data_IF_916884880565
#
_entry.id   IF_916884880565
#
_cell.length_a   1.000
_cell.length_b   1.000
_cell.length_c   1.000
_cell.angle_alpha   90.00
_cell.angle_beta   90.00
_cell.angle_gamma   90.00
#
_symmetry.space_group_name_H-M   'P 1'
#
loop_
_entity.id
_entity.type
_entity.pdbx_description
1 polymer ?
#
# COMPACT_ATOMS: atom_id res chain seq x y z
N UNK A 1 -25.13 19.01 17.41
CA UNK A 1 -24.14 18.45 16.71
C UNK A 1 -22.92 19.35 16.46
N UNK A 2 -21.85 19.11 17.45
CA UNK A 2 -21.32 20.19 17.26
C UNK A 2 -19.74 19.89 16.01
N UNK A 3 -20.25 21.16 15.52
CA UNK A 3 -19.07 21.07 13.68
C UNK A 3 -18.12 21.21 14.47
N UNK A 4 -17.16 20.59 14.41
CA UNK A 4 -15.62 20.72 14.55
C UNK A 4 -15.23 21.72 13.62
N UNK A 5 -14.82 23.28 14.17
CA UNK A 5 -14.72 24.39 13.10
C UNK A 5 -13.01 24.35 12.69
N UNK A 6 -12.74 23.94 11.71
CA UNK A 6 -11.24 24.01 11.28
C UNK A 6 -10.05 24.53 12.24
N UNK A 7 -10.46 25.84 13.02
CA UNK A 7 -9.57 26.14 13.46
C UNK A 7 -9.03 25.67 15.38
N UNK A 8 -10.35 24.21 15.43
CA UNK A 8 -10.11 23.62 16.70
C UNK A 8 -9.18 22.06 15.96
N UNK A 9 -9.45 21.58 14.93
CA UNK A 9 -8.27 20.75 14.33
C UNK A 9 -6.80 21.33 14.03
N UNK A 10 -6.56 22.13 13.72
CA UNK A 10 -5.39 22.92 13.41
C UNK A 10 -4.63 23.12 14.42
N UNK A 11 -5.68 23.38 15.56
CA UNK A 11 -4.92 23.73 17.07
C UNK A 11 -4.16 22.38 17.08
N UNK A 12 -5.31 21.60 17.64
CA UNK A 12 -5.48 20.00 17.87
C UNK A 12 -4.20 19.33 17.48
N UNK A 13 -3.52 19.57 15.89
CA UNK A 13 -2.48 19.05 15.21
C UNK A 13 -1.00 20.08 15.92
N UNK A 14 -1.02 21.55 16.24
CA UNK A 14 0.21 21.91 16.90
C UNK A 14 1.33 21.38 17.09
N UNK A 15 1.26 20.01 17.67
CA UNK A 15 2.22 19.70 18.73
C UNK A 15 2.72 18.50 17.42
N UNK A 16 1.82 17.62 17.02
CA UNK A 16 2.23 17.23 15.90
C UNK A 16 2.51 17.96 14.42
N UNK A 17 2.14 18.90 14.27
CA UNK A 17 3.33 20.10 13.04
C UNK A 17 4.26 20.15 13.34
N UNK A 18 4.71 20.68 14.94
CA UNK A 18 5.74 21.03 14.92
C UNK A 18 7.21 19.73 14.85
N UNK A 19 6.51 18.44 15.83
CA UNK A 19 7.13 16.94 14.98
C UNK A 19 7.46 17.15 13.62
N UNK A 20 6.91 17.07 12.43
CA UNK A 20 6.88 16.75 11.49
C UNK A 20 8.03 17.99 10.82
N UNK A 21 7.87 18.84 10.69
CA UNK A 21 8.49 20.52 10.67
C UNK A 21 9.88 20.53 11.39
N UNK A 22 10.00 19.39 12.77
CA UNK A 22 11.55 18.91 13.38
C UNK A 22 12.19 17.78 12.41
N UNK A 23 11.17 17.07 11.48
CA UNK A 23 11.92 16.19 10.51
C UNK A 23 11.44 14.70 10.80
N UNK A 24 10.62 14.40 12.15
CA UNK A 24 9.96 13.47 12.18
C UNK A 24 8.99 12.49 11.29
N UNK A 25 9.74 11.61 10.88
CA UNK A 25 9.31 10.83 9.64
C UNK A 25 7.68 10.08 10.06
N UNK A 26 7.65 9.71 10.85
CA UNK A 26 6.14 9.43 11.72
C UNK A 26 5.31 10.25 11.68
N UNK A 27 5.61 11.41 12.22
CA UNK A 27 5.16 12.66 12.48
C UNK A 27 4.87 13.39 10.83
N UNK A 28 5.44 13.26 10.05
CA UNK A 28 4.94 14.02 8.59
C UNK A 28 4.02 12.91 8.54
N UNK A 29 4.47 11.43 8.37
CA UNK A 29 3.26 10.81 7.47
C UNK A 29 1.78 10.29 8.21
N UNK A 30 1.73 10.68 9.70
CA UNK A 30 0.44 10.96 10.15
C UNK A 30 0.08 11.93 9.84
N UNK A 31 0.79 13.56 9.73
CA UNK A 31 0.17 14.81 9.08
C UNK A 31 -0.27 14.56 7.80
N UNK A 32 0.37 13.73 7.16
CA UNK A 32 -0.05 14.00 5.99
C UNK A 32 -1.21 13.31 5.65
N UNK A 33 -1.51 11.67 6.31
CA UNK A 33 -2.58 10.88 6.24
C UNK A 33 -3.62 12.15 6.61
N UNK A 34 -3.80 12.86 7.69
CA UNK A 34 -5.05 13.71 8.33
C UNK A 34 -5.10 14.96 7.71
N UNK A 35 -4.15 15.51 6.48
CA UNK A 35 -4.10 16.58 5.50
C UNK A 35 -5.33 15.84 4.36
N UNK A 36 -4.42 14.74 3.77
CA UNK A 36 -5.52 13.95 2.76
C UNK A 36 -6.88 13.32 3.20
N UNK A 37 -6.75 13.16 4.43
CA UNK A 37 -8.90 12.29 5.00
C UNK A 37 -9.46 14.51 4.65
N UNK A 38 -8.42 15.43 4.84
CA UNK A 38 -9.46 16.93 5.02
C UNK A 38 -9.28 17.17 3.41
N UNK A 39 -8.62 16.73 2.13
CA UNK A 39 -8.64 17.01 1.16
C UNK A 39 -7.37 17.98 0.57
N UNK A 40 -6.39 18.23 1.75
CA UNK A 40 -6.01 19.50 1.24
C UNK A 40 -4.63 18.22 0.81
N UNK A 41 -4.45 17.83 -0.44
CA UNK A 41 -3.68 16.91 -1.11
C UNK A 41 -2.46 17.34 -1.45
N UNK A 42 -2.09 18.69 -1.66
CA UNK A 42 -0.83 19.29 -2.25
C UNK A 42 -0.11 19.06 -0.72
N UNK A 43 -0.58 19.56 0.52
CA UNK A 43 0.18 19.78 1.11
C UNK A 43 0.45 17.97 1.64
N UNK A 44 -0.56 17.19 1.89
CA UNK A 44 -0.30 15.67 2.49
C UNK A 44 0.80 15.24 1.35
N UNK A 45 1.00 15.58 -0.55
CA UNK A 45 2.36 14.70 -0.36
C UNK A 45 3.33 15.11 -0.41
N UNK A 46 3.47 16.79 -0.11
CA UNK A 46 4.67 17.29 0.16
C UNK A 46 5.31 16.79 1.84
N UNK A 47 4.19 16.21 2.79
CA UNK A 47 4.62 15.81 3.80
C UNK A 47 4.77 14.41 3.89
N UNK A 48 4.08 13.28 3.04
CA UNK A 48 4.40 12.41 2.09
C UNK A 48 6.21 11.96 1.53
N UNK A 49 6.18 12.98 0.90
CA UNK A 49 7.42 13.36 0.61
C UNK A 49 8.80 13.30 1.15
N UNK A 50 8.53 14.39 2.34
CA UNK A 50 9.52 14.43 3.20
C UNK A 50 9.81 13.24 3.99
N UNK A 51 8.69 12.39 4.17
CA UNK A 51 9.18 11.20 4.94
C UNK A 51 9.89 9.98 4.03
N UNK A 52 9.28 9.77 2.74
CA UNK A 52 9.62 9.09 2.03
C UNK A 52 11.05 9.76 1.23
N UNK A 53 11.79 10.91 1.45
CA UNK A 53 12.99 10.75 1.36
C UNK A 53 13.96 10.56 2.54
N UNK A 54 13.39 10.02 3.85
CA UNK A 54 14.04 9.94 4.90
C UNK A 54 14.08 8.35 5.14
N UNK A 55 13.61 7.56 4.11
CA UNK A 55 13.48 6.42 3.64
C UNK A 55 12.00 5.57 4.37
N UNK A 56 11.38 6.45 5.32
CA UNK A 56 10.30 5.86 5.98
C UNK A 56 9.23 5.14 5.25
N UNK A 57 8.57 3.46 5.12
CA UNK A 57 8.01 3.00 4.35
C UNK A 57 6.75 3.53 4.28
N UNK A 58 6.25 3.79 5.63
CA UNK A 58 4.92 4.34 5.53
C UNK A 58 5.04 5.53 4.94
N UNK A 59 5.45 6.86 4.72
CA UNK A 59 5.57 7.65 3.77
C UNK A 59 5.65 7.44 2.59
N UNK A 60 6.61 6.54 2.31
CA UNK A 60 7.06 6.34 0.57
C UNK A 60 5.35 5.43 0.00
N UNK A 61 4.69 4.40 0.95
CA UNK A 61 3.43 4.03 0.47
C UNK A 61 2.21 4.97 0.59
N UNK A 62 2.30 6.07 1.14
CA UNK A 62 0.98 6.97 1.10
C UNK A 62 1.41 8.03 -0.25
N UNK A 63 2.87 8.09 -0.16
CA UNK A 63 3.04 8.99 -1.46
C UNK A 63 3.12 8.49 -2.79
N UNK A 64 2.98 6.80 -2.44
CA UNK A 64 2.63 5.96 -3.78
C UNK A 64 1.33 5.69 -4.06
N UNK A 65 0.53 5.94 -3.00
CA UNK A 65 -1.21 6.02 -3.42
C UNK A 65 -1.23 7.31 -3.81
N UNK A 66 -0.85 8.35 -3.57
CA UNK A 66 -1.55 9.85 -3.71
C UNK A 66 -0.82 10.01 -5.49
N UNK A 67 0.32 9.53 -5.55
CA UNK A 67 1.16 9.10 -7.37
C UNK A 67 -0.15 8.51 -7.80
N UNK A 68 -0.36 7.63 -6.98
CA UNK A 68 -2.08 7.00 -8.36
C UNK A 68 -2.76 7.18 -8.33
N UNK A 69 -3.48 7.69 -7.39
CA UNK A 69 -4.66 8.30 -7.77
C UNK A 69 -4.68 9.97 -8.41
N UNK A 70 -3.51 10.63 -8.32
CA UNK A 70 -3.32 11.81 -8.86
C UNK A 70 -3.73 13.29 -8.22
N UNK A 71 -4.12 12.58 -6.83
CA UNK A 71 -4.28 13.73 -5.77
C UNK A 71 -2.89 14.81 -5.19
N UNK A 72 -3.40 15.88 -5.77
CA UNK A 72 -2.46 17.29 -5.46
C UNK A 72 -1.01 16.61 -6.14
N UNK A 73 -1.31 15.44 -6.79
CA UNK A 73 0.23 15.63 -7.48
C UNK A 73 -0.22 14.84 -9.17
N UNK A 74 0.82 14.80 -10.11
CA UNK A 74 0.58 14.33 -11.44
C UNK A 74 0.66 13.13 -10.98
N UNK A 75 -0.71 12.40 -11.59
CA UNK A 75 -0.75 10.95 -11.85
C UNK A 75 0.56 9.96 -12.53
N UNK A 76 0.89 8.99 -11.84
CA UNK A 76 2.08 8.20 -12.73
C UNK A 76 2.03 6.71 -12.23
N UNK A 77 1.14 6.12 -12.81
CA UNK A 77 0.88 4.35 -12.13
C UNK A 77 2.19 4.03 -12.57
N UNK A 78 3.14 4.31 -13.39
CA UNK A 78 4.71 3.23 -13.13
C UNK A 78 5.59 3.57 -12.26
N UNK A 79 5.00 4.99 -11.64
CA UNK A 79 5.80 6.18 -9.99
C UNK A 79 5.51 5.09 -9.63
N UNK A 80 3.98 5.30 -9.07
CA UNK A 80 3.35 4.87 -7.95
C UNK A 80 3.69 2.84 -7.93
N UNK A 81 3.48 2.31 -8.56
CA UNK A 81 4.45 1.11 -9.00
C UNK A 81 5.69 0.90 -8.02
N UNK A 82 6.37 1.73 -8.64
CA UNK A 82 7.87 1.36 -8.07
C UNK A 82 8.12 2.25 -6.15
N UNK A 83 7.58 3.18 -6.23
CA UNK A 83 7.00 3.36 -4.34
C UNK A 83 6.81 2.63 -3.81
N UNK A 84 5.28 1.73 -4.38
CA UNK A 84 4.89 0.67 -3.37
C UNK A 84 5.78 -0.52 -3.45
N UNK A 85 6.46 -0.64 -4.27
CA UNK A 85 7.59 -1.53 -4.14
C UNK A 85 8.99 -1.54 -3.29
N UNK A 86 9.20 -0.07 -3.46
CA UNK A 86 10.40 0.50 -2.46
C UNK A 86 9.75 -0.01 -0.94
N UNK A 87 8.66 0.73 -0.55
CA UNK A 87 7.95 0.69 0.92
C UNK A 87 8.15 -0.52 1.09
N UNK A 88 7.38 -1.45 0.31
CA UNK A 88 7.49 -3.22 0.09
C UNK A 88 8.77 -3.84 0.37
N UNK A 89 9.68 -3.54 0.31
CA UNK A 89 10.95 -4.10 0.00
C UNK A 89 12.04 -3.71 1.23
N UNK A 90 11.35 -2.36 1.94
CA UNK A 90 11.53 -1.84 3.34
C UNK A 90 10.98 -2.48 4.59
N UNK A 91 10.24 -3.64 4.17
CA UNK A 91 9.41 -4.66 5.05
C UNK A 91 8.08 -3.86 5.41
N UNK A 92 7.56 -2.95 4.49
CA UNK A 92 5.75 -2.37 4.74
C UNK A 92 5.20 -3.35 3.99
N UNK A 93 4.74 -4.02 4.69
CA UNK A 93 3.68 -4.82 3.84
C UNK A 93 2.72 -4.84 3.24
N UNK A 94 2.03 -3.73 4.10
CA UNK A 94 0.67 -3.20 3.17
C UNK A 94 0.93 -2.34 2.08
N UNK A 95 2.06 -2.58 1.81
CA UNK A 95 2.31 -2.17 0.05
C UNK A 95 2.78 -3.76 -1.11
N UNK A 96 3.06 -4.72 -0.11
CA UNK A 96 2.56 -6.29 -1.27
C UNK A 96 1.23 -6.42 -1.24
N UNK A 97 0.33 -6.18 -0.63
CA UNK A 97 -1.36 -6.03 -0.73
C UNK A 97 -1.55 -5.11 -1.78
N UNK A 98 -0.86 -3.86 -1.83
CA UNK A 98 -1.20 -2.69 -2.59
C UNK A 98 -0.90 -3.05 -3.94
N UNK A 99 0.55 -3.81 -4.45
CA UNK A 99 1.20 -4.60 -5.32
C UNK A 99 0.34 -5.22 -6.31
N UNK A 100 -0.46 -6.41 -5.03
CA UNK A 100 -1.21 -8.00 -5.42
C UNK A 100 -2.67 -7.31 -5.96
N UNK A 101 -2.90 -6.12 -5.58
CA UNK A 101 -4.06 -5.16 -5.94
C UNK A 101 -4.24 -5.41 -7.52
N UNK A 102 -2.56 -4.29 -7.59
CA UNK A 102 -2.40 -4.09 -9.03
C UNK A 102 -2.38 -4.66 -9.99
N UNK A 103 -1.91 -6.19 -9.78
CA UNK A 103 -1.23 -7.36 -10.77
C UNK A 103 -2.89 -7.42 -11.11
N UNK A 104 -3.44 -7.80 -10.05
CA UNK A 104 -5.31 -8.52 -9.98
C UNK A 104 -6.21 -7.43 -10.67
N UNK A 105 -6.16 -6.43 -10.72
CA UNK A 105 -6.97 -5.66 -11.34
C UNK A 105 -6.86 -5.21 -12.79
N UNK A 106 -4.44 -4.89 -13.45
CA UNK A 106 -4.52 -4.30 -13.75
C UNK A 106 -4.44 -2.78 -14.20
N UNK A 107 -4.11 -2.83 -12.79
CA UNK A 107 -4.70 -0.63 -12.69
C UNK A 107 -3.47 -0.03 -12.39
N UNK A 108 -2.17 -1.05 -12.71
CA UNK A 108 -0.89 -0.46 -12.33
C UNK A 108 0.34 -0.71 -13.25
N UNK A 109 0.45 0.01 -14.57
CA UNK A 109 1.64 -0.24 -14.76
C UNK A 109 2.91 -1.24 -14.71
N UNK A 110 3.70 -1.99 -14.54
CA UNK A 110 4.79 -2.68 -13.88
C UNK A 110 6.36 -1.83 -14.77
N UNK A 111 6.87 -1.72 -13.96
CA UNK A 111 8.35 -1.48 -14.29
C UNK A 111 8.87 -2.70 -15.43
N UNK A 112 10.09 -1.91 -16.35
CA UNK A 112 10.61 -3.01 -16.88
C UNK A 112 11.17 -4.03 -16.42
N UNK A 113 11.16 -4.72 -15.78
CA UNK A 113 11.48 -5.57 -14.66
C UNK A 113 10.93 -6.13 -13.20
N UNK A 114 9.51 -6.07 -13.15
CA UNK A 114 8.96 -6.45 -12.19
C UNK A 114 9.17 -6.98 -11.38
N UNK A 115 8.79 -7.82 -9.88
CA UNK A 115 9.22 -9.32 -9.66
C UNK A 115 7.72 -9.73 -10.34
N UNK A 116 7.99 -11.22 -9.85
CA UNK A 116 7.20 -11.89 -10.85
C UNK A 116 5.63 -12.07 -9.67
N UNK A 117 4.59 -12.45 -10.55
CA UNK A 117 3.27 -12.49 -9.76
C UNK A 117 3.27 -13.60 -8.65
N UNK A 118 4.18 -14.32 -9.32
CA UNK A 118 4.44 -15.77 -7.93
C UNK A 118 4.75 -14.67 -6.69
N UNK A 119 6.10 -14.26 -6.84
CA UNK A 119 6.56 -13.58 -6.02
C UNK A 119 5.43 -12.13 -5.06
N UNK A 120 5.16 -11.41 -5.85
CA UNK A 120 3.89 -10.05 -5.06
C UNK A 120 2.60 -10.99 -4.40
N UNK A 121 2.30 -12.35 -4.93
CA UNK A 121 1.20 -12.73 -4.70
C UNK A 121 1.51 -13.74 -3.29
N UNK A 122 2.53 -14.59 -3.47
CA UNK A 122 3.21 -14.87 -1.69
C UNK A 122 3.53 -13.90 -0.62
N UNK A 123 4.34 -12.89 -0.99
CA UNK A 123 4.53 -11.86 -0.21
C UNK A 123 3.13 -11.54 0.70
N UNK A 124 2.20 -10.61 -0.61
CA UNK A 124 0.95 -10.25 0.36
C UNK A 124 0.36 -11.16 0.72
N UNK A 125 0.08 -13.10 0.64
CA UNK A 125 -0.55 -13.63 1.24
C UNK A 125 0.00 -14.01 2.78
N UNK A 126 1.32 -14.16 2.83
CA UNK A 126 2.19 -14.58 4.00
C UNK A 126 1.99 -13.63 4.72
N UNK A 127 1.41 -11.90 4.61
CA UNK A 127 0.52 -10.71 5.50
C UNK A 127 -0.19 -11.32 5.94
N UNK A 128 -1.42 -12.21 5.34
CA UNK A 128 -2.21 -12.21 5.71
C UNK A 128 -3.32 -12.24 4.44
N UNK A 129 -2.97 -11.54 3.22
CA UNK A 129 -3.82 -11.01 2.52
C UNK A 129 -4.71 -12.00 1.40
N UNK A 130 -5.67 -12.54 2.12
CA UNK A 130 -6.54 -13.51 1.55
C UNK A 130 -7.00 -13.22 0.23
N UNK A 131 -6.65 -12.19 -0.49
CA UNK A 131 -7.40 -12.13 -2.14
C UNK A 131 -5.90 -12.59 -2.60
N UNK A 132 -4.77 -12.32 -2.26
CA UNK A 132 -3.28 -13.10 -3.10
C UNK A 132 -3.57 -14.33 -2.49
N UNK A 133 -4.30 -15.18 -1.45
CA UNK A 133 -3.87 -16.62 -1.40
C UNK A 133 -4.82 -17.19 -2.22
N UNK A 134 -6.13 -16.50 -2.19
CA UNK A 134 -7.27 -17.27 -3.22
C UNK A 134 -6.89 -16.90 -4.33
N UNK A 135 -5.65 -15.58 -5.23
CA UNK A 135 -5.42 -15.82 -6.52
C UNK A 135 -4.33 -17.08 -6.69
N UNK A 136 -3.43 -16.88 -5.79
CA UNK A 136 -2.81 -18.06 -5.83
C UNK A 136 -3.07 -19.15 -6.41
N UNK A 137 -4.02 -19.49 -5.45
CA UNK A 137 -4.87 -21.28 -5.72
C UNK A 137 -5.31 -21.49 -6.85
N UNK A 138 -6.09 -20.29 -7.37
CA UNK A 138 -6.97 -20.03 -8.44
C UNK A 138 -6.10 -20.38 -9.68
N UNK A 139 -4.91 -19.40 -10.07
CA UNK A 139 -3.95 -19.45 -10.99
C UNK A 139 -2.82 -20.36 -11.28
N UNK A 140 -2.31 -21.16 -9.77
CA UNK A 140 -2.10 -22.71 -10.49
C UNK A 140 -2.86 -23.78 -10.66
N UNK A 141 -4.09 -23.80 -10.54
CA UNK A 141 -4.83 -24.64 -10.90
C UNK A 141 -4.93 -24.70 -12.21
N UNK A 142 -5.01 -23.30 -12.93
CA UNK A 142 -5.49 -22.30 -13.85
C UNK A 142 -4.63 -22.70 -14.80
N UNK A 143 -3.44 -22.43 -14.56
CA UNK A 143 -2.23 -21.19 -15.24
C UNK A 143 -2.22 -20.31 -15.73
N UNK A 144 -2.16 -19.65 -14.63
CA UNK A 144 -2.53 -18.33 -15.24
C UNK A 144 -1.75 -17.21 -14.86
N UNK A 145 -1.28 -16.07 -15.06
CA UNK A 145 -0.30 -15.25 -14.47
C UNK A 145 1.23 -15.61 -14.66
N UNK A 146 0.97 -16.21 -16.27
CA UNK A 146 2.57 -17.07 -15.92
C UNK A 146 3.13 -18.25 -14.47
N UNK A 147 2.26 -17.79 -14.00
CA UNK A 147 2.31 -19.55 -13.10
C UNK A 147 2.56 -20.82 -14.15
N UNK A 148 2.78 -21.63 -13.81
CA UNK A 148 2.42 -23.30 -13.97
C UNK A 148 1.54 -23.93 -13.37
N UNK A 149 1.10 -25.09 -14.27
CA UNK A 149 -0.33 -25.60 -13.84
C UNK A 149 0.41 -26.50 -12.60
N UNK A 150 -0.26 -26.49 -11.02
CA UNK A 150 0.59 -27.16 -10.16
C UNK A 150 -0.84 -27.63 -9.39
N UNK A 151 -1.42 -28.30 -9.43
CA UNK A 151 -2.34 -29.10 -8.27
C UNK A 151 -2.07 -29.31 -6.55
N UNK A 152 -0.71 -29.63 -6.53
CA UNK A 152 -0.17 -29.06 -4.71
C UNK A 152 -0.46 -27.74 -4.43
N UNK A 153 0.24 -27.15 -5.32
CA UNK A 153 0.54 -25.80 -4.79
C UNK A 153 -0.86 -25.49 -5.00
N UNK A 154 -1.94 -25.21 -5.68
CA UNK A 154 -3.18 -24.91 -5.63
C UNK A 154 -3.74 -25.28 -4.51
N UNK A 155 -3.47 -26.40 -4.15
CA UNK A 155 -4.71 -27.10 -2.87
C UNK A 155 -3.67 -26.41 -1.37
N UNK A 156 -2.49 -26.20 -1.55
CA UNK A 156 -1.89 -25.37 -0.42
C UNK A 156 -2.63 -24.08 -0.14
N UNK A 157 -2.27 -23.60 -1.29
CA UNK A 157 -2.97 -21.57 -1.26
C UNK A 157 -4.49 -22.04 -0.64
N UNK A 158 -5.44 -22.83 -1.22
CA UNK A 158 -6.56 -23.14 -1.11
C UNK A 158 -6.69 -23.72 0.47
N UNK A 159 -6.09 -24.13 1.28
CA UNK A 159 -5.58 -24.39 2.83
C UNK A 159 -5.42 -23.61 3.52
N UNK A 160 -4.04 -22.40 2.85
CA UNK A 160 -4.11 -21.30 3.48
C UNK A 160 -5.23 -20.08 3.14
N UNK A 161 -5.55 -20.07 2.30
CA UNK A 161 -6.60 -19.22 1.93
C UNK A 161 -7.81 -19.46 3.12
N UNK A 162 -8.49 -20.92 3.55
CA UNK A 162 -9.49 -21.17 4.42
C UNK A 162 -8.75 -20.95 5.77
N UNK A 163 -7.95 -20.87 6.12
CA UNK A 163 -6.93 -20.55 7.63
C UNK A 163 -7.69 -18.93 7.54
N UNK A 164 -6.52 -18.56 6.43
CA UNK A 164 -6.46 -16.72 6.93
C UNK A 164 -8.41 -16.13 7.06
N UNK A 165 -9.13 -16.94 5.94
CA UNK A 165 -10.92 -16.48 6.74
C UNK A 165 -11.34 -16.53 7.79
N UNK A 166 -10.69 -18.22 8.55
CA UNK A 166 -11.31 -18.03 9.69
C UNK A 166 -10.64 -17.26 10.64
N UNK A 167 -9.11 -16.59 10.06
CA UNK A 167 -8.71 -15.67 11.03
C UNK A 167 -9.12 -14.26 11.36
N UNK A 168 -9.67 -14.31 10.46
CA UNK A 168 -10.52 -12.46 10.18
C UNK A 168 -11.55 -12.75 11.12
N UNK A 169 -12.48 -13.90 11.03
CA UNK A 169 -13.98 -14.13 11.65
C UNK A 169 -13.81 -13.99 13.64
N UNK A 170 -12.28 -14.08 14.13
CA UNK A 170 -12.15 -13.87 15.62
C UNK A 170 -12.00 -12.35 15.84
#
# INVERSE_FOLDING_TARGET
MTSFRNGDLLSAMAPLRRAAEAGHAPAQTTLAYILDLGEYNEEAVRYYQMAADQKYPPGIHGLASMVLSGDGVEQDATRAYALFLEAASLGYDPSWAALADALLNKHMAPPTTPPTAETILTKAADTGYLRAADALAKNYATGGLDLPKDAAKAAQWTQRAIELRGATQK
#
